data_IF_060351759973
#
_entry.id   IF_060351759973
#
_cell.length_a   1.000
_cell.length_b   1.000
_cell.length_c   1.000
_cell.angle_alpha   90.00
_cell.angle_beta   90.00
_cell.angle_gamma   90.00
#
_symmetry.space_group_name_H-M   'P 1'
#
loop_
_entity.id
_entity.type
_entity.pdbx_description
1 polymer ?
#
# COMPACT_ATOMS: atom_id res chain seq x y z
N UNK A 1 50.47 -22.86 28.55
CA UNK A 1 51.00 -22.55 26.77
C UNK A 1 49.74 -22.10 26.04
N UNK A 2 49.31 -21.17 25.85
CA UNK A 2 48.19 -20.78 25.21
C UNK A 2 47.91 -21.03 23.85
N UNK A 3 46.99 -21.17 23.24
CA UNK A 3 46.38 -20.76 21.87
C UNK A 3 46.38 -22.50 20.91
N UNK A 4 45.36 -22.45 20.09
CA UNK A 4 44.27 -21.49 19.50
C UNK A 4 42.97 -22.10 18.88
N UNK A 5 41.77 -21.57 19.00
CA UNK A 5 40.68 -21.53 18.66
C UNK A 5 39.82 -20.35 18.58
N UNK A 6 40.15 -20.07 17.61
CA UNK A 6 39.33 -18.76 16.87
C UNK A 6 39.60 -18.58 15.15
N UNK A 7 38.63 -19.24 14.72
CA UNK A 7 37.90 -19.28 13.00
C UNK A 7 36.80 -19.56 12.67
N UNK A 8 35.70 -19.16 13.54
CA UNK A 8 34.45 -19.80 13.20
C UNK A 8 33.47 -18.44 13.93
N UNK A 9 33.74 -17.07 13.23
CA UNK A 9 32.58 -16.12 14.14
C UNK A 9 32.34 -15.17 12.94
N UNK A 10 33.44 -15.07 11.72
CA UNK A 10 33.82 -13.83 11.25
C UNK A 10 32.58 -14.41 9.85
N UNK A 11 32.09 -15.05 9.90
CA UNK A 11 31.22 -15.97 8.33
C UNK A 11 29.50 -15.49 8.65
N UNK A 12 29.33 -14.92 9.83
CA UNK A 12 27.80 -14.99 9.72
C UNK A 12 27.30 -13.26 9.72
N UNK A 13 28.34 -12.58 9.89
CA UNK A 13 28.10 -11.21 9.53
C UNK A 13 28.12 -10.40 8.07
N UNK A 14 28.71 -11.11 7.28
CA UNK A 14 28.87 -11.33 5.88
C UNK A 14 27.60 -11.64 5.07
N UNK A 15 26.93 -12.63 5.79
CA UNK A 15 25.73 -13.26 4.63
C UNK A 15 24.46 -12.79 4.81
N UNK A 16 24.30 -11.57 5.76
CA UNK A 16 23.11 -10.96 5.75
C UNK A 16 23.15 -10.13 4.54
N UNK A 17 24.23 -9.14 4.81
CA UNK A 17 24.72 -8.42 3.29
C UNK A 17 24.68 -8.22 2.04
N UNK A 18 24.38 -10.28 1.73
CA UNK A 18 24.60 -11.17 -0.02
C UNK A 18 22.71 -10.60 -0.33
N UNK A 19 21.55 -10.33 -0.10
CA UNK A 19 20.59 -10.61 -0.27
C UNK A 19 19.35 -9.72 -0.13
N UNK A 20 20.01 -8.07 0.21
CA UNK A 20 18.39 -7.02 -0.23
C UNK A 20 18.65 -6.99 -1.59
N UNK A 21 17.81 -6.89 -1.48
CA UNK A 21 16.95 -6.73 -3.14
C UNK A 21 17.37 -4.97 -3.30
N UNK A 22 18.26 -5.09 -4.93
CA UNK A 22 18.76 -4.17 -5.30
C UNK A 22 17.64 -2.76 -5.92
N UNK A 23 17.93 -1.58 -6.28
CA UNK A 23 16.71 -0.70 -6.84
C UNK A 23 16.81 -1.47 -8.41
N UNK A 24 17.63 -1.29 -9.23
CA UNK A 24 17.30 -2.04 -10.25
C UNK A 24 16.25 -3.55 -10.09
N UNK A 25 16.51 -4.44 -9.04
CA UNK A 25 15.60 -5.83 -8.83
C UNK A 25 14.25 -5.32 -8.51
N UNK A 26 14.16 -4.42 -7.93
CA UNK A 26 12.63 -4.10 -7.13
C UNK A 26 11.78 -3.37 -7.99
N UNK A 27 12.97 -2.81 -9.16
CA UNK A 27 12.52 -1.92 -10.75
C UNK A 27 11.52 -2.82 -11.55
N UNK A 28 12.72 -4.09 -11.76
CA UNK A 28 12.04 -5.43 -12.06
C UNK A 28 10.85 -6.01 -11.98
N UNK A 29 11.14 -5.96 -10.69
CA UNK A 29 9.98 -7.02 -9.93
C UNK A 29 8.18 -6.07 -9.57
N UNK A 30 8.48 -4.56 -9.83
CA UNK A 30 7.30 -3.93 -9.50
C UNK A 30 7.08 -3.54 -11.75
N UNK A 31 7.53 -4.05 -12.08
CA UNK A 31 7.12 -4.49 -14.22
C UNK A 31 6.37 -5.44 -14.07
N UNK A 32 6.87 -6.62 -12.97
CA UNK A 32 6.08 -7.82 -13.11
C UNK A 32 4.65 -7.70 -12.98
N UNK A 33 4.19 -6.49 -12.38
CA UNK A 33 2.67 -6.47 -12.14
C UNK A 33 2.27 -5.10 -12.56
N UNK A 34 2.83 -5.45 -13.71
CA UNK A 34 2.54 -3.83 -14.93
C UNK A 34 1.57 -4.75 -16.06
N UNK A 35 1.39 -3.71 -16.81
CA UNK A 35 1.01 -4.50 -18.27
C UNK A 35 1.59 -4.90 -19.36
N UNK A 36 1.12 -5.85 -19.06
CA UNK A 36 2.29 -6.93 -20.04
C UNK A 36 2.84 -7.87 -19.09
N UNK A 37 2.67 -8.21 -18.23
CA UNK A 37 2.91 -9.97 -17.63
C UNK A 37 2.59 -11.06 -17.89
N UNK A 38 1.24 -11.35 -18.15
CA UNK A 38 0.39 -12.35 -18.93
C UNK A 38 -0.63 -11.50 -19.70
N UNK A 39 -1.38 -12.51 -20.90
CA UNK A 39 -2.58 -12.11 -21.06
C UNK A 39 -3.41 -12.06 -20.53
N UNK A 40 -4.16 -12.86 -19.55
CA UNK A 40 -4.96 -12.60 -18.65
C UNK A 40 -5.04 -11.36 -17.78
N UNK A 41 -3.78 -10.88 -17.15
CA UNK A 41 -3.37 -9.55 -16.27
C UNK A 41 -3.63 -8.39 -17.39
N UNK A 42 -3.23 -8.16 -18.44
CA UNK A 42 -2.99 -7.31 -19.38
C UNK A 42 -4.61 -7.15 -19.24
N UNK A 43 -5.19 -7.87 -19.91
CA UNK A 43 -6.98 -7.68 -20.35
C UNK A 43 -7.43 -7.38 -19.23
N UNK A 44 -7.19 -7.85 -17.87
CA UNK A 44 -7.70 -7.14 -16.54
C UNK A 44 -7.73 -5.54 -16.45
N UNK A 45 -5.76 -5.45 -16.46
CA UNK A 45 -5.85 -3.81 -16.42
C UNK A 45 -6.34 -3.15 -17.77
N UNK A 46 -6.02 -3.42 -18.31
CA UNK A 46 -7.10 -2.97 -20.08
C UNK A 46 -8.79 -2.50 -19.57
N UNK A 47 -9.48 -3.70 -18.75
CA UNK A 47 -10.89 -3.30 -18.17
C UNK A 47 -10.81 -2.28 -17.08
N UNK A 48 -10.09 -2.88 -16.26
CA UNK A 48 -9.89 -1.68 -15.02
C UNK A 48 -9.49 0.07 -15.20
N UNK A 49 -8.63 -0.27 -16.81
CA UNK A 49 -8.33 1.51 -17.19
C UNK A 49 -9.46 1.86 -18.04
N UNK A 50 -10.14 1.15 -18.38
CA UNK A 50 -11.13 1.65 -19.18
C UNK A 50 -12.45 2.13 -17.76
N UNK A 51 -12.64 0.98 -17.17
CA UNK A 51 -13.78 1.33 -15.98
C UNK A 51 -13.54 2.47 -15.37
N UNK A 52 -12.12 2.60 -14.83
CA UNK A 52 -11.75 4.25 -14.47
C UNK A 52 -11.60 5.27 -15.05
N UNK A 53 -11.54 5.30 -16.65
CA UNK A 53 -11.59 6.40 -17.17
C UNK A 53 -13.24 6.77 -17.74
N UNK A 54 -14.14 5.73 -17.75
CA UNK A 54 -15.26 6.05 -17.97
C UNK A 54 -15.90 6.75 -16.70
N UNK A 55 -15.08 6.56 -15.68
CA UNK A 55 -15.53 6.71 -14.00
C UNK A 55 -15.09 8.19 -13.95
N UNK A 56 -14.20 8.17 -13.96
CA UNK A 56 -14.14 9.73 -14.31
C UNK A 56 -14.70 10.56 -15.11
N UNK A 57 -15.03 10.35 -16.46
CA UNK A 57 -15.30 11.19 -17.36
C UNK A 57 -16.57 11.26 -16.84
N UNK A 58 -17.73 10.48 -16.17
CA UNK A 58 -19.04 10.69 -15.92
C UNK A 58 -20.15 10.94 -16.92
N UNK A 59 -20.85 12.10 -16.92
CA UNK A 59 -21.90 12.18 -17.77
C UNK A 59 -21.36 13.16 -19.15
N UNK A 60 -19.77 13.54 -18.58
CA UNK A 60 -19.13 14.77 -19.74
C UNK A 60 -19.28 13.54 -21.14
N UNK A 61 -18.69 14.38 -22.47
CA UNK A 61 -18.60 13.85 -23.29
C UNK A 61 -17.45 13.61 -23.88
N UNK A 62 -16.26 14.37 -23.20
CA UNK A 62 -15.11 13.70 -23.16
C UNK A 62 -14.35 13.56 -21.88
N UNK A 63 -13.38 12.84 -21.22
CA UNK A 63 -12.59 12.98 -19.73
C UNK A 63 -11.12 13.97 -20.47
N UNK A 64 -11.23 14.50 -19.30
CA UNK A 64 -10.43 15.94 -19.19
C UNK A 64 -10.03 16.18 -18.12
N UNK A 65 -9.09 16.98 -17.51
CA UNK A 65 -8.24 17.09 -16.43
C UNK A 65 -9.46 17.55 -15.66
N UNK A 66 -10.44 18.46 -16.01
CA UNK A 66 -11.19 19.26 -15.29
C UNK A 66 -12.25 18.50 -14.00
N UNK A 67 -12.66 16.70 -14.78
CA UNK A 67 -12.72 16.17 -14.44
C UNK A 67 -12.33 15.55 -12.96
N UNK A 68 -11.01 14.83 -12.96
CA UNK A 68 -9.68 14.12 -11.96
C UNK A 68 -10.33 15.13 -10.72
N UNK A 69 -10.02 16.59 -10.52
CA UNK A 69 -10.12 17.07 -9.16
C UNK A 69 -11.61 17.27 -8.72
N UNK A 70 -12.83 16.63 -9.37
CA UNK A 70 -14.52 16.56 -9.21
C UNK A 70 -14.53 14.88 -8.69
N UNK A 71 -14.00 14.56 -9.23
CA UNK A 71 -14.10 12.98 -9.45
C UNK A 71 -14.06 12.08 -7.95
N UNK A 72 -15.30 11.92 -7.51
CA UNK A 72 -15.27 11.13 -6.32
C UNK A 72 -16.73 9.80 -6.90
N UNK A 73 -16.52 9.11 -5.76
CA UNK A 73 -17.60 8.08 -5.49
C UNK A 73 -19.46 8.65 -5.92
N UNK A 74 -19.64 7.54 -6.92
CA UNK A 74 -20.95 8.40 -6.82
C UNK A 74 -21.99 7.62 -6.23
N UNK A 75 -23.13 8.00 -5.85
CA UNK A 75 -24.11 7.44 -5.10
C UNK A 75 -24.64 5.79 -5.66
N UNK A 76 -24.27 5.50 -6.29
CA UNK A 76 -24.41 4.06 -7.02
C UNK A 76 -23.02 3.33 -6.24
N UNK A 77 -21.98 4.53 -6.14
CA UNK A 77 -20.93 3.24 -5.89
C UNK A 77 -20.27 3.02 -4.46
N UNK A 78 -21.07 4.06 -4.28
CA UNK A 78 -21.01 4.49 -2.44
C UNK A 78 -22.28 4.78 -1.45
N UNK A 79 -22.48 3.72 -0.40
CA UNK A 79 -23.64 4.06 -0.05
C UNK A 79 -23.66 4.90 1.82
N UNK A 80 -23.46 6.29 1.04
CA UNK A 80 -22.77 7.37 2.35
C UNK A 80 -24.41 7.25 3.43
N UNK A 81 -25.40 7.00 2.71
CA UNK A 81 -26.47 7.24 3.68
C UNK A 81 -26.57 6.35 4.84
N UNK A 82 -26.27 4.92 4.16
CA UNK A 82 -25.96 4.26 5.52
C UNK A 82 -24.79 4.31 6.33
N UNK A 83 -23.70 4.60 5.83
CA UNK A 83 -22.43 4.55 6.46
C UNK A 83 -22.92 6.35 7.42
N UNK A 84 -23.23 7.26 6.96
CA UNK A 84 -23.82 8.34 7.81
C UNK A 84 -24.94 8.19 9.05
N UNK A 85 -25.96 6.95 8.67
CA UNK A 85 -27.08 6.58 9.28
C UNK A 85 -26.42 5.68 10.45
N UNK A 86 -25.32 5.05 10.64
CA UNK A 86 -24.57 4.23 11.92
C UNK A 86 -23.80 4.98 12.45
N UNK A 87 -23.94 6.83 12.31
CA UNK A 87 -23.24 7.63 13.65
C UNK A 87 -21.93 7.36 13.87
N UNK A 88 -21.18 6.66 13.21
CA UNK A 88 -19.94 6.37 13.82
C UNK A 88 -19.07 7.37 13.52
N UNK A 89 -18.24 7.66 14.63
CA UNK A 89 -17.30 8.92 14.49
C UNK A 89 -16.03 7.98 14.42
N UNK A 90 -15.17 8.31 13.26
CA UNK A 90 -13.88 7.98 12.58
C UNK A 90 -12.56 8.68 13.36
N UNK A 91 -13.16 9.75 14.32
CA UNK A 91 -12.03 10.29 15.55
C UNK A 91 -11.22 10.63 14.61
N UNK A 92 -11.21 11.11 13.64
CA UNK A 92 -10.77 11.72 12.42
C UNK A 92 -9.52 13.05 12.88
N UNK A 93 -9.93 13.68 13.49
CA UNK A 93 -8.33 14.59 14.21
C UNK A 93 -7.96 13.87 15.56
N UNK A 94 -8.07 12.70 16.22
CA UNK A 94 -7.65 12.09 17.21
C UNK A 94 -6.26 11.27 16.28
N UNK A 95 -6.95 10.80 15.68
CA UNK A 95 -5.95 9.78 14.74
C UNK A 95 -4.81 10.75 13.40
N UNK A 96 -5.39 11.79 13.19
CA UNK A 96 -4.51 12.55 12.88
C UNK A 96 -2.87 13.37 13.68
N UNK A 97 -3.43 13.27 15.03
CA UNK A 97 -2.86 13.97 15.71
C UNK A 97 -1.38 12.60 16.46
N UNK A 98 -2.28 11.64 16.22
CA UNK A 98 -1.54 10.07 16.47
C UNK A 98 -0.75 10.02 15.54
N UNK A 99 -1.31 10.14 14.60
CA UNK A 99 -0.08 10.03 12.74
C UNK A 99 0.88 11.26 13.31
N UNK A 100 0.60 12.13 13.76
CA UNK A 100 1.55 12.95 13.58
C UNK A 100 2.56 12.68 14.56
N UNK A 101 2.34 12.06 15.91
CA UNK A 101 2.91 11.88 17.40
C UNK A 101 4.09 9.92 16.82
N UNK A 102 3.41 9.62 15.97
CA UNK A 102 3.77 8.46 15.06
C UNK A 102 5.54 8.51 14.23
N UNK A 103 5.04 9.43 13.30
CA UNK A 103 5.80 9.92 12.16
C UNK A 103 6.99 11.13 13.06
N UNK A 104 6.51 11.49 14.52
CA UNK A 104 8.13 12.44 14.93
C UNK A 104 8.90 12.35 14.74
N UNK A 105 9.66 11.05 14.43
CA UNK A 105 10.98 10.78 14.20
C UNK A 105 11.48 11.08 13.08
N UNK A 106 10.75 11.49 12.03
CA UNK A 106 11.48 12.29 10.71
C UNK A 106 11.89 13.76 10.91
N UNK A 107 11.91 14.57 11.92
CA UNK A 107 12.28 15.70 12.20
C UNK A 107 13.69 15.73 12.53
N UNK A 108 14.02 14.74 12.96
CA UNK A 108 15.57 14.03 13.53
C UNK A 108 16.50 13.37 12.72
N UNK A 109 15.89 12.93 11.76
CA UNK A 109 16.46 12.25 10.83
C UNK A 109 17.84 12.59 10.76
N UNK A 110 19.04 11.98 10.62
CA UNK A 110 20.27 12.74 9.68
C UNK A 110 20.37 12.71 7.49
N UNK A 111 21.18 13.91 7.72
CA UNK A 111 21.28 13.96 6.29
C UNK A 111 21.77 13.27 5.30
N UNK A 112 22.61 12.02 5.97
CA UNK A 112 22.91 11.08 5.36
C UNK A 112 21.47 10.52 4.94
N UNK A 113 20.70 10.15 5.73
CA UNK A 113 19.53 9.30 5.43
C UNK A 113 18.07 10.51 4.79
N UNK A 114 18.29 11.43 4.56
CA UNK A 114 17.50 12.28 3.43
C UNK A 114 18.65 12.53 2.24
N UNK A 115 19.54 12.46 2.29
CA UNK A 115 20.46 12.14 0.34
C UNK A 115 20.48 11.14 -0.05
N UNK A 116 20.17 10.25 0.62
CA UNK A 116 19.84 9.10 0.24
C UNK A 116 18.35 8.60 -0.34
N UNK A 117 17.71 9.08 0.73
CA UNK A 117 15.72 9.44 0.34
C UNK A 117 15.54 10.15 -0.59
N UNK A 118 16.43 10.95 -1.20
CA UNK A 118 16.48 12.00 -2.30
C UNK A 118 17.19 11.40 -3.79
N UNK A 119 18.24 10.62 -3.29
CA UNK A 119 19.14 9.76 -4.62
C UNK A 119 17.77 8.51 -5.07
N UNK A 120 17.39 7.47 -3.98
CA UNK A 120 16.46 6.58 -4.61
C UNK A 120 15.27 6.79 -4.97
N UNK A 121 14.38 7.81 -4.80
CA UNK A 121 13.69 8.22 -5.68
C UNK A 121 14.04 8.74 -7.30
N UNK A 122 14.57 9.61 -6.80
CA UNK A 122 15.73 9.68 -8.31
C UNK A 122 15.88 8.80 -9.77
N UNK A 123 16.63 7.65 -8.70
CA UNK A 123 16.84 6.43 -9.30
C UNK A 123 15.74 5.68 -9.56
N UNK A 124 14.76 5.43 -8.80
CA UNK A 124 13.15 4.83 -9.06
C UNK A 124 12.59 5.40 -10.30
N UNK A 125 12.80 7.21 -9.97
CA UNK A 125 11.98 8.10 -11.21
C UNK A 125 12.30 7.87 -13.17
N UNK A 126 13.94 7.72 -12.72
CA UNK A 126 14.64 7.89 -13.57
C UNK A 126 14.33 6.89 -14.38
N UNK A 127 14.75 5.35 -13.95
CA UNK A 127 14.79 4.26 -14.14
C UNK A 127 13.38 3.22 -14.48
N UNK A 128 12.45 3.97 -14.14
CA UNK A 128 11.41 3.12 -14.38
C UNK A 128 10.79 3.34 -15.99
N UNK A 129 10.85 2.27 -16.51
CA UNK A 129 10.01 1.74 -17.47
C UNK A 129 8.61 2.28 -17.80
N UNK A 130 8.05 2.28 -19.31
CA UNK A 130 6.80 2.98 -19.36
C UNK A 130 5.84 2.00 -19.34
N UNK A 131 5.74 0.86 -18.82
CA UNK A 131 4.73 0.18 -18.56
C UNK A 131 4.27 0.42 -16.82
N UNK A 132 5.61 0.73 -15.93
CA UNK A 132 5.61 1.32 -14.71
C UNK A 132 4.99 2.36 -14.73
N UNK A 133 5.39 3.51 -15.42
CA UNK A 133 4.87 4.93 -15.61
C UNK A 133 3.65 4.67 -15.99
N UNK A 134 2.88 3.85 -16.68
CA UNK A 134 1.29 3.94 -17.26
C UNK A 134 0.75 3.30 -15.98
N UNK A 135 1.02 2.64 -15.46
CA UNK A 135 0.26 1.62 -13.84
C UNK A 135 0.57 2.88 -12.95
N UNK A 136 1.39 3.97 -12.78
CA UNK A 136 1.60 4.57 -12.01
C UNK A 136 1.01 5.91 -12.11
N UNK A 137 0.52 6.56 -13.46
CA UNK A 137 -0.30 7.10 -13.69
C UNK A 137 -1.68 6.82 -13.48
N UNK A 138 -2.05 5.45 -13.82
CA UNK A 138 -3.37 5.12 -13.31
C UNK A 138 -3.81 5.04 -11.65
N UNK A 139 -2.73 4.56 -11.14
CA UNK A 139 -2.72 4.61 -9.53
C UNK A 139 -3.15 5.58 -9.43
N UNK A 140 -2.53 7.14 -10.00
CA UNK A 140 -2.34 8.25 -9.21
C UNK A 140 -3.64 8.69 -9.48
N UNK A 141 -4.37 8.24 -10.29
CA UNK A 141 -5.57 9.01 -10.71
C UNK A 141 -6.69 8.32 -10.42
N UNK A 142 -6.86 7.33 -9.49
CA UNK A 142 -7.79 6.39 -9.20
C UNK A 142 -7.73 6.61 -7.70
N UNK A 143 -7.16 7.50 -6.93
CA UNK A 143 -7.36 7.84 -5.51
C UNK A 143 -8.50 7.99 -5.19
N UNK A 144 -9.83 8.19 -5.49
CA UNK A 144 -11.19 8.26 -5.80
C UNK A 144 -12.14 7.35 -5.60
N UNK A 145 -11.62 5.98 -6.25
CA UNK A 145 -12.06 4.99 -6.69
C UNK A 145 -11.62 3.89 -5.51
N UNK A 146 -11.73 2.62 -5.90
CA UNK A 146 -11.30 1.56 -6.10
C UNK A 146 -10.34 0.50 -6.44
N UNK A 147 -10.88 0.98 -8.27
CA UNK A 147 -10.45 0.07 -9.94
C UNK A 147 -8.91 -0.77 -9.37
N UNK A 148 -8.10 0.33 -8.92
CA UNK A 148 -6.94 -0.28 -8.71
C UNK A 148 -6.34 -1.60 -7.84
N UNK A 149 -7.46 -1.95 -7.08
CA UNK A 149 -7.08 -2.97 -6.39
C UNK A 149 -7.48 -4.21 -7.02
N UNK A 150 -8.03 -3.94 -8.30
CA UNK A 150 -8.75 -5.22 -9.12
C UNK A 150 -7.29 -6.57 -9.36
N UNK A 151 -6.03 -5.38 -10.04
CA UNK A 151 -4.78 -6.56 -10.47
C UNK A 151 -4.76 -7.16 -9.22
N UNK A 152 -4.47 -7.17 -8.39
CA UNK A 152 -4.01 -7.69 -7.31
C UNK A 152 -5.45 -9.05 -7.18
N UNK A 153 -6.48 -8.96 -7.16
CA UNK A 153 -7.33 -9.58 -6.90
C UNK A 153 -7.37 -11.46 -8.00
N UNK A 154 -6.18 -11.05 -9.10
CA UNK A 154 -6.26 -11.90 -9.65
C UNK A 154 -7.12 -11.87 -11.66
N UNK A 155 -7.46 -12.16 -12.83
CA UNK A 155 -7.89 -11.74 -13.60
C UNK A 155 -9.82 -12.32 -13.40
N UNK A 156 -9.65 -13.65 -12.53
CA UNK A 156 -11.44 -13.57 -12.78
C UNK A 156 -12.08 -13.04 -11.37
N UNK A 157 -11.33 -13.00 -10.50
CA UNK A 157 -11.59 -12.01 -9.45
C UNK A 157 -11.81 -10.85 -9.14
N UNK A 158 -11.04 -9.98 -10.25
CA UNK A 158 -10.66 -8.82 -10.49
C UNK A 158 -11.92 -8.32 -11.67
N UNK A 159 -12.14 -8.54 -12.40
CA UNK A 159 -13.24 -8.76 -13.51
C UNK A 159 -14.94 -8.80 -12.60
N UNK A 160 -14.60 -9.67 -11.63
CA UNK A 160 -15.85 -9.45 -10.89
C UNK A 160 -16.20 -8.55 -9.82
N UNK A 161 -15.00 -8.22 -9.33
CA UNK A 161 -14.90 -6.82 -8.76
C UNK A 161 -15.36 -5.17 -9.39
N UNK A 162 -14.59 -5.44 -10.80
CA UNK A 162 -14.98 -4.00 -11.08
C UNK A 162 -16.59 -4.17 -11.58
N UNK A 163 -16.97 -5.10 -11.95
CA UNK A 163 -18.36 -5.38 -12.55
C UNK A 163 -19.41 -5.13 -11.40
N UNK A 164 -19.09 -5.95 -10.11
CA UNK A 164 -19.69 -5.42 -8.40
C UNK A 164 -19.70 -4.20 -8.24
N UNK A 165 -18.37 -3.11 -8.26
CA UNK A 165 -18.29 -1.77 -7.98
C UNK A 165 -18.97 -0.82 -8.72
N UNK A 166 -19.25 -1.23 -10.40
CA UNK A 166 -19.92 -0.40 -11.19
C UNK A 166 -21.15 -0.36 -11.24
N UNK A 167 -21.87 -1.34 -10.65
CA UNK A 167 -23.37 -1.97 -10.59
C UNK A 167 -23.84 -1.63 -9.22
N UNK A 168 -22.50 -0.76 -8.34
CA UNK A 168 -22.92 -0.20 -6.95
C UNK A 168 -23.42 -1.69 -6.04
N UNK A 169 -23.06 -2.54 -6.53
CA UNK A 169 -23.61 -4.17 -5.65
C UNK A 169 -22.79 -4.48 -4.52
N UNK A 170 -21.20 -3.69 -3.97
CA UNK A 170 -20.32 -3.28 -2.80
C UNK A 170 -20.34 -1.69 -2.18
N UNK A 171 -21.57 -1.30 -2.25
CA UNK A 171 -20.95 0.04 -2.27
C UNK A 171 -21.08 0.22 -0.56
N UNK A 172 -21.68 -0.64 0.60
CA UNK A 172 -21.54 -0.22 2.08
C UNK A 172 -19.70 -0.66 2.14
N UNK A 173 -19.06 -1.75 1.42
CA UNK A 173 -17.85 -1.58 1.74
C UNK A 173 -17.20 -0.76 0.83
N UNK A 174 -17.11 -0.34 -0.48
CA UNK A 174 -16.88 1.50 -1.06
C UNK A 174 -16.89 2.44 -0.45
N UNK A 175 -18.34 2.45 0.53
CA UNK A 175 -18.17 3.49 1.59
C UNK A 175 -17.64 3.50 2.68
N UNK A 176 -17.27 2.47 3.33
CA UNK A 176 -16.34 2.27 4.29
C UNK A 176 -15.16 2.20 4.44
N UNK A 177 -14.64 1.66 3.23
CA UNK A 177 -13.43 1.67 2.98
C UNK A 177 -13.04 3.00 2.60
N UNK A 178 -13.19 3.68 2.01
CA UNK A 178 -12.45 5.06 1.37
C UNK A 178 -13.10 6.34 2.88
N UNK A 179 -14.42 6.11 3.86
CA UNK A 179 -13.91 6.63 4.87
C UNK A 179 -13.18 6.36 6.11
N UNK A 180 -12.59 5.61 5.78
CA UNK A 180 -11.34 4.86 7.06
C UNK A 180 -10.13 5.65 6.69
N UNK A 181 -9.85 6.30 5.86
CA UNK A 181 -8.86 7.26 5.34
C UNK A 181 -9.15 8.34 6.07
N UNK A 182 -7.80 8.13 6.80
CA UNK A 182 -7.72 9.82 7.76
C UNK A 182 -6.83 10.54 7.17
N UNK A 183 -7.37 12.00 6.56
CA UNK A 183 -6.33 12.28 5.92
C UNK A 183 -4.85 12.60 6.27
N UNK A 184 -3.62 12.63 5.85
CA UNK A 184 -2.30 13.03 6.22
C UNK A 184 -2.31 15.01 6.18
N UNK A 185 -3.63 15.72 5.80
CA UNK A 185 -2.83 16.97 5.51
C UNK A 185 -2.62 18.03 7.01
N UNK A 186 -2.87 17.40 7.70
CA UNK A 186 -2.86 17.89 9.52
C UNK A 186 -0.87 18.16 9.77
N UNK A 187 -0.37 16.48 9.45
CA UNK A 187 0.93 16.60 9.16
C UNK A 187 1.58 17.17 8.07
N UNK A 188 1.23 16.79 7.16
CA UNK A 188 1.77 17.83 5.90
C UNK A 188 2.17 19.35 6.53
N UNK A 189 1.51 19.81 6.89
CA UNK A 189 1.18 20.91 7.81
C UNK A 189 2.43 21.17 8.90
N UNK A 190 2.41 20.16 9.13
CA UNK A 190 3.44 20.13 10.56
C UNK A 190 4.72 19.93 10.41
N UNK A 191 5.33 18.80 9.55
CA UNK A 191 6.54 18.72 8.86
C UNK A 191 7.35 19.58 7.87
N UNK A 192 5.78 20.31 6.91
CA UNK A 192 6.45 21.21 5.86
C UNK A 192 7.63 20.79 4.92
N UNK A 193 7.54 19.67 4.47
CA UNK A 193 8.64 19.26 3.67
C UNK A 193 8.72 19.26 2.02
N UNK A 194 9.08 19.97 1.20
CA UNK A 194 9.24 20.50 0.11
C UNK A 194 9.13 19.02 -0.87
N UNK A 195 8.34 18.67 -1.95
CA UNK A 195 8.38 17.42 -2.63
C UNK A 195 9.86 17.32 -3.69
N UNK A 196 9.92 16.36 -4.26
CA UNK A 196 11.03 15.84 -5.09
C UNK A 196 11.76 16.98 -5.93
N UNK A 197 10.23 17.39 -6.90
CA UNK A 197 10.70 17.90 -7.98
C UNK A 197 10.57 19.11 -7.72
N UNK A 198 10.29 20.05 -6.64
CA UNK A 198 10.51 20.97 -5.82
C UNK A 198 11.87 21.95 -5.82
N UNK A 199 12.87 20.77 -4.98
CA UNK A 199 14.04 20.99 -5.20
C UNK A 199 14.48 21.54 -6.14
N UNK A 200 15.77 22.32 -5.87
CA UNK A 200 16.73 22.86 -7.05
C UNK A 200 18.27 22.17 -7.02
N UNK A 201 18.23 22.03 -8.38
CA UNK A 201 19.06 21.35 -9.25
C UNK A 201 18.91 19.82 -9.25
N UNK A 202 17.13 20.04 -9.02
CA UNK A 202 16.66 18.28 -8.98
C UNK A 202 16.73 17.80 -10.42
N UNK A 203 16.57 16.44 -10.72
CA UNK A 203 16.60 16.09 -11.90
C UNK A 203 15.20 15.02 -12.26
N UNK A 204 14.01 15.22 -11.47
CA UNK A 204 13.45 14.68 -11.21
C UNK A 204 12.56 14.46 -12.71
N UNK A 205 12.07 13.58 -13.60
CA UNK A 205 11.24 12.96 -14.30
C UNK A 205 9.96 12.73 -14.09
N UNK A 206 8.97 14.30 -14.39
CA UNK A 206 7.44 14.44 -14.09
C UNK A 206 7.14 13.64 -15.56
N UNK A 207 6.10 12.79 -14.99
CA UNK A 207 5.66 11.94 -15.92
C UNK A 207 4.76 12.58 -16.66
N UNK A 208 4.67 12.19 -18.02
CA UNK A 208 3.51 13.30 -19.02
C UNK A 208 2.02 12.22 -18.87
N UNK A 209 0.85 12.34 -18.75
CA UNK A 209 0.28 11.43 -18.83
C UNK A 209 -0.65 11.26 -20.40
N UNK A 210 -0.11 10.25 -20.66
CA UNK A 210 -0.55 9.26 -22.04
C UNK A 210 -1.23 8.16 -21.98
N UNK A 211 -1.66 8.22 -20.79
CA UNK A 211 -2.53 6.99 -20.16
C UNK A 211 -4.36 6.95 -19.76
N UNK A 212 -4.13 7.97 -18.88
CA UNK A 212 -5.31 8.36 -18.22
C UNK A 212 -6.43 9.53 -19.28
N UNK A 213 -5.39 10.59 -18.80
CA UNK A 213 -6.70 11.25 -20.09
C UNK A 213 -5.91 11.54 -21.35
N UNK A 214 -4.59 11.37 -21.35
CA UNK A 214 -3.75 11.37 -22.51
C UNK A 214 -3.75 12.75 -22.83
N UNK A 215 -3.35 13.66 -22.30
CA UNK A 215 -3.15 15.11 -22.51
C UNK A 215 -2.00 15.66 -22.47
N UNK A 216 -0.98 14.56 -22.81
CA UNK A 216 0.86 14.85 -21.91
C UNK A 216 1.44 15.88 -21.01
N UNK A 217 -0.08 16.38 -20.53
CA UNK A 217 0.48 17.08 -19.19
C UNK A 217 1.30 16.63 -18.00
N UNK A 218 2.30 16.95 -17.92
CA UNK A 218 3.37 16.44 -16.73
C UNK A 218 2.42 15.97 -15.40
N UNK A 219 2.10 14.98 -14.74
CA UNK A 219 2.13 14.67 -13.54
C UNK A 219 2.57 15.83 -12.29
N UNK A 220 2.16 16.32 -11.59
CA UNK A 220 2.19 16.93 -10.74
C UNK A 220 1.42 16.94 -9.49
N UNK A 221 1.82 17.23 -8.22
CA UNK A 221 0.90 17.35 -6.63
C UNK A 221 1.07 18.90 -5.64
N UNK A 222 0.50 18.84 -4.86
CA UNK A 222 0.24 20.08 -4.74
C UNK A 222 0.70 19.90 -3.08
N UNK A 223 1.14 21.04 -2.50
CA UNK A 223 1.10 20.87 -0.60
C UNK A 223 2.47 20.07 -0.03
N UNK A 224 3.04 19.89 1.06
CA UNK A 224 3.53 18.97 1.55
C UNK A 224 4.17 17.59 1.14
N UNK A 225 5.50 17.31 0.77
CA UNK A 225 5.69 15.81 0.94
C UNK A 225 5.00 14.87 2.02
N UNK A 226 5.66 15.03 3.08
CA UNK A 226 5.62 13.94 4.08
C UNK A 226 4.65 14.00 5.08
N UNK A 227 3.85 12.88 5.35
CA UNK A 227 3.72 11.84 4.94
C UNK A 227 2.89 11.57 3.62
N UNK A 228 2.77 10.83 2.29
CA UNK A 228 2.15 10.52 1.04
C UNK A 228 0.84 10.77 1.44
N UNK A 229 -0.21 11.45 1.22
CA UNK A 229 -1.47 10.98 1.25
C UNK A 229 -2.41 10.19 0.32
N UNK A 230 -1.96 10.19 -0.83
CA UNK A 230 -2.18 8.55 -1.73
C UNK A 230 -1.89 7.76 -1.45
N UNK A 231 -0.58 7.13 -1.16
CA UNK A 231 0.24 6.02 -0.13
C UNK A 231 -1.33 5.90 0.83
N UNK A 232 -1.52 6.54 1.70
CA UNK A 232 -2.20 6.56 2.64
C UNK A 232 -3.21 5.80 2.42
N UNK A 233 -4.08 6.42 1.54
CA UNK A 233 -5.23 5.65 0.73
C UNK A 233 -5.33 4.47 0.28
N UNK A 234 -3.90 4.85 -0.68
CA UNK A 234 -3.69 3.26 -1.06
C UNK A 234 -3.66 2.04 -0.26
N UNK A 235 -3.06 2.05 0.49
CA UNK A 235 -2.58 1.25 1.62
C UNK A 235 -3.87 0.80 2.75
N UNK A 236 -4.93 2.31 3.30
CA UNK A 236 -5.91 1.48 3.97
C UNK A 236 -6.96 1.05 2.97
N UNK A 237 -6.93 1.03 1.83
CA UNK A 237 -8.06 0.50 0.88
C UNK A 237 -7.45 -0.54 0.35
N UNK A 238 -6.46 -1.00 0.66
CA UNK A 238 -5.60 -1.97 -0.16
C UNK A 238 -6.37 -3.20 1.41
N UNK A 239 -5.79 -2.89 2.83
CA UNK A 239 -5.64 -3.67 3.72
C UNK A 239 -7.04 -3.86 4.35
N UNK A 240 -7.76 -3.09 4.55
CA UNK A 240 -9.35 -3.28 4.45
C UNK A 240 -9.74 -4.44 3.54
N UNK A 241 -9.41 -3.78 2.11
CA UNK A 241 -9.89 -5.22 0.74
C UNK A 241 -9.28 -6.29 1.49
N UNK A 242 -7.92 -6.54 2.01
CA UNK A 242 -7.48 -7.53 1.99
C UNK A 242 -7.91 -8.55 3.61
N UNK A 243 -8.95 -8.07 4.30
CA UNK A 243 -9.04 -8.20 5.56
C UNK A 243 -10.64 -8.57 5.19
N UNK A 244 -11.54 -8.12 3.81
CA UNK A 244 -12.33 -8.11 3.50
C UNK A 244 -12.49 -9.51 2.56
N UNK A 245 -11.64 -9.76 2.06
CA UNK A 245 -11.57 -10.62 0.84
C UNK A 245 -9.74 -11.32 1.25
N UNK A 246 -9.70 -12.25 2.27
CA UNK A 246 -8.68 -13.20 2.60
C UNK A 246 -7.97 -13.95 1.73
N UNK A 247 -8.64 -14.79 0.72
CA UNK A 247 -8.64 -15.35 -0.68
C UNK A 247 -7.04 -14.75 -1.17
N UNK A 248 -7.15 -12.83 -0.94
CA UNK A 248 -6.19 -12.65 -1.97
C UNK A 248 -5.38 -11.43 -0.66
N UNK A 249 -5.65 -12.20 0.65
CA UNK A 249 -4.17 -11.34 1.06
C UNK A 249 -3.33 -10.70 0.98
N UNK A 250 -2.25 -11.23 0.84
CA UNK A 250 -0.70 -11.05 0.38
C UNK A 250 -0.55 -10.35 -0.62
N UNK A 251 -1.70 -10.96 -1.61
CA UNK A 251 -1.36 -10.00 -3.10
C UNK A 251 -2.14 -8.54 -2.98
N UNK A 252 -3.28 -8.38 -1.85
CA UNK A 252 -3.97 -6.95 -1.67
C UNK A 252 -2.83 -6.22 -0.91
N UNK A 253 -2.30 -7.13 0.00
CA UNK A 253 -1.38 -6.14 1.08
C UNK A 253 -0.05 -5.49 0.45
N UNK A 254 0.38 -6.57 -0.83
CA UNK A 254 1.28 -6.22 -1.71
C UNK A 254 1.22 -5.01 -2.71
N UNK A 255 -0.88 -4.92 -3.16
CA UNK A 255 -0.86 -4.32 -3.93
C UNK A 255 -0.93 -2.45 -3.39
N UNK A 256 -1.07 -2.87 -1.74
CA UNK A 256 -0.64 -1.07 -1.28
C UNK A 256 0.65 -0.60 -1.54
N UNK A 257 1.71 -1.64 -1.32
CA UNK A 257 3.27 -1.16 -1.92
C UNK A 257 2.93 -1.10 -2.82
N UNK A 258 2.86 -1.73 -3.83
CA UNK A 258 2.95 -1.18 -5.44
C UNK A 258 2.52 0.19 -5.61
N UNK A 259 1.27 0.48 -5.24
CA UNK A 259 0.39 1.88 -4.77
C UNK A 259 1.13 2.88 -4.28
N UNK A 260 1.95 2.79 -3.06
CA UNK A 260 3.27 3.91 -2.75
C UNK A 260 4.35 3.80 -3.44
N UNK A 261 4.83 2.88 -4.19
CA UNK A 261 6.18 2.85 -5.25
C UNK A 261 5.90 3.51 -6.39
N UNK A 262 4.28 3.58 -6.90
CA UNK A 262 4.07 3.93 -7.97
C UNK A 262 4.35 6.24 -8.12
N UNK A 263 4.07 6.17 -6.29
CA UNK A 263 4.26 7.53 -6.15
C UNK A 263 5.95 8.25 -6.16
N UNK A 264 6.78 6.90 -6.01
CA UNK A 264 8.28 7.58 -6.44
C UNK A 264 8.43 7.33 -8.01
N UNK A 265 8.03 6.43 -8.58
CA UNK A 265 7.95 6.67 -10.12
C UNK A 265 7.68 7.41 -11.10
N UNK A 266 6.72 8.34 -9.71
CA UNK A 266 6.12 9.81 -10.77
C UNK A 266 6.70 10.80 -10.27
N UNK A 267 8.04 10.69 -9.34
CA UNK A 267 8.93 11.86 -8.48
C UNK A 267 8.06 12.35 -7.59
N UNK A 268 6.91 12.39 -7.09
CA UNK A 268 5.95 13.12 -6.81
C UNK A 268 6.19 12.79 -4.88
N UNK A 269 7.09 11.87 -4.30
CA UNK A 269 7.29 11.53 -2.80
C UNK A 269 8.06 10.42 -2.95
N UNK A 270 9.12 10.69 -2.08
CA UNK A 270 10.37 9.97 -1.00
C UNK A 270 9.54 8.76 -1.09
N UNK A 271 11.02 7.84 -0.94
CA UNK A 271 10.23 6.34 0.11
C UNK A 271 10.43 7.07 1.34
N UNK A 272 10.85 7.93 2.24
CA UNK A 272 10.12 8.35 4.22
C UNK A 272 9.09 8.52 3.99
N UNK A 273 8.27 9.33 2.67
CA UNK A 273 7.34 9.70 2.56
C UNK A 273 5.87 8.66 2.70
N UNK A 274 6.74 7.38 1.87
CA UNK A 274 5.61 6.53 1.39
C UNK A 274 5.89 5.53 2.93
N UNK A 275 6.83 5.25 3.25
CA UNK A 275 7.19 4.22 4.67
C UNK A 275 6.02 4.89 5.43
N UNK A 276 6.36 6.04 5.96
CA UNK A 276 5.36 7.28 7.14
C UNK A 276 3.93 6.32 6.63
N UNK A 277 3.46 6.69 5.75
CA UNK A 277 2.06 6.78 5.07
C UNK A 277 1.49 5.59 5.37
N UNK A 278 2.85 4.29 5.09
CA UNK A 278 2.17 2.77 5.83
C UNK A 278 1.93 3.00 6.82
N UNK A 279 3.21 3.18 7.76
CA UNK A 279 2.69 2.76 9.67
C UNK A 279 1.73 3.58 9.61
N UNK A 280 1.08 4.88 9.40
CA UNK A 280 -0.35 5.22 9.61
C UNK A 280 -1.30 4.42 9.13
N UNK A 281 -1.47 4.16 8.36
CA UNK A 281 -2.22 3.34 7.50
C UNK A 281 -2.52 1.70 8.09
N UNK A 282 -1.52 1.40 8.52
CA UNK A 282 -1.76 0.02 9.31
C UNK A 282 -2.09 0.27 10.69
N UNK A 283 -1.43 1.73 11.43
CA UNK A 283 -1.67 2.02 12.79
C UNK A 283 -3.64 2.17 12.93
N UNK A 284 -3.86 3.10 11.99
CA UNK A 284 -5.31 3.24 11.50
C UNK A 284 -6.24 2.32 11.33
N UNK A 285 -5.62 1.47 10.34
CA UNK A 285 -6.98 0.40 10.34
C UNK A 285 -6.95 -0.73 11.40
N UNK A 286 -5.78 -1.01 11.99
CA UNK A 286 -5.50 -2.07 13.47
C UNK A 286 -6.57 -0.88 14.30
N UNK A 287 -6.49 0.13 14.26
CA UNK A 287 -7.45 1.05 15.77
C UNK A 287 -9.23 1.02 14.91
N UNK A 288 -9.25 1.03 13.80
CA UNK A 288 -10.27 1.11 13.34
C UNK A 288 -11.01 -1.02 13.61
N UNK A 289 -10.13 -1.65 13.17
CA UNK A 289 -10.82 -2.99 13.09
C UNK A 289 -10.83 -3.75 14.96
N UNK A 290 -10.26 -3.07 15.69
CA UNK A 290 -10.27 -2.84 17.33
C UNK A 290 -11.65 -2.85 18.07
N UNK A 291 -12.44 -1.71 16.96
CA UNK A 291 -13.17 -1.33 17.28
C UNK A 291 -14.83 -1.62 17.47
N UNK A 292 -14.93 -2.25 18.41
CA UNK A 292 -16.49 -2.71 18.25
C UNK A 292 -17.65 -2.65 17.18
N UNK A 293 -17.26 -0.78 17.38
CA UNK A 293 -18.93 -0.34 16.58
C UNK A 293 -18.13 -0.55 15.21
N UNK A 294 -17.12 -0.27 14.83
CA UNK A 294 -16.53 -0.30 13.71
C UNK A 294 -16.81 -1.81 12.87
N UNK A 295 -16.81 -2.90 13.81
CA UNK A 295 -16.64 -4.08 13.66
C UNK A 295 -18.25 -4.71 13.07
N UNK A 296 -18.88 -3.72 13.30
CA UNK A 296 -20.33 -4.11 13.24
C UNK A 296 -20.50 -4.02 11.50
N UNK A 297 -20.47 -2.60 11.37
CA UNK A 297 -20.03 -1.97 9.95
C UNK A 297 -19.44 -2.80 9.25
N UNK A 298 -17.69 -3.09 9.00
CA UNK A 298 -16.81 -3.77 8.78
C UNK A 298 -17.80 -5.26 8.18
N UNK A 299 -18.26 -6.02 9.60
CA UNK A 299 -18.86 -7.37 8.73
C UNK A 299 -19.99 -7.14 7.60
N UNK A 300 -20.90 -6.25 8.33
CA UNK A 300 -22.11 -6.11 7.62
C UNK A 300 -21.78 -5.75 5.69
N UNK A 301 -20.44 -4.28 5.81
CA UNK A 301 -19.73 -4.10 4.41
C UNK A 301 -19.10 -5.33 3.62
N UNK A 302 -18.23 -5.99 4.36
CA UNK A 302 -17.93 -7.58 4.01
C UNK A 302 -18.51 -8.54 3.61
N UNK A 303 -19.76 -8.83 4.33
CA UNK A 303 -20.46 -9.57 3.54
C UNK A 303 -21.54 -9.71 2.46
N UNK A 304 -22.08 -8.31 2.14
CA UNK A 304 -22.05 -7.40 1.17
C UNK A 304 -21.53 -7.68 0.07
N UNK A 305 -20.33 -7.21 0.04
CA UNK A 305 -19.08 -7.41 -0.53
C UNK A 305 -19.06 -8.76 -1.27
N UNK A 306 -18.71 -9.92 -0.35
CA UNK A 306 -18.33 -10.95 -0.36
C UNK A 306 -19.78 -11.49 -1.45
N UNK A 307 -21.08 -11.49 -1.15
CA UNK A 307 -22.08 -12.09 -1.65
C UNK A 307 -22.58 -11.34 -3.19
N UNK A 308 -21.75 -9.71 -3.57
CA UNK A 308 -21.33 -9.23 -4.87
C UNK A 308 -20.84 -9.74 -5.64
N UNK A 309 -19.40 -10.23 -5.20
CA UNK A 309 -18.46 -10.92 -6.08
C UNK A 309 -18.90 -12.21 -6.23
N UNK A 310 -19.14 -13.32 -5.61
CA UNK A 310 -19.82 -14.86 -5.75
C UNK A 310 -20.69 -14.60 -6.68
N UNK A 311 -21.99 -13.61 -6.64
CA UNK A 311 -22.66 -13.73 -7.20
C UNK A 311 -22.00 -13.29 -9.17
N UNK A 312 -21.25 -12.29 -9.39
CA UNK A 312 -20.58 -11.95 -10.67
C UNK A 312 -19.60 -13.02 -10.46
N UNK A 313 -18.70 -13.61 -9.95
CA UNK A 313 -18.22 -15.10 -10.34
C UNK A 313 -18.86 -16.38 -10.64
N UNK A 314 -20.12 -16.80 -10.43
CA UNK A 314 -20.77 -17.76 -10.50
C UNK A 314 -20.60 -18.99 -9.51
N UNK A 315 -19.44 -18.75 -8.79
CA UNK A 315 -19.06 -19.79 -7.97
C UNK A 315 -18.36 -18.84 -6.54
N UNK A 316 -18.15 -19.90 -5.45
CA UNK A 316 -16.79 -19.65 -4.74
C UNK A 316 -15.67 -18.77 -4.62
N UNK A 317 -15.67 -17.82 -3.63
CA UNK A 317 -14.28 -16.58 -3.38
C UNK A 317 -12.99 -17.66 -3.75
N UNK A 318 -13.37 -18.64 -2.95
CA UNK A 318 -11.81 -19.31 -2.97
C UNK A 318 -11.78 -20.20 -4.30
N UNK A 319 -12.59 -20.44 -5.01
CA UNK A 319 -12.34 -20.77 -6.71
C UNK A 319 -12.25 -19.90 -7.61
N UNK A 320 -12.87 -18.28 -7.39
CA UNK A 320 -12.60 -17.31 -8.08
C UNK A 320 -11.50 -16.73 -7.85
N UNK A 321 -11.25 -16.47 -6.72
CA UNK A 321 -9.78 -16.09 -6.40
C UNK A 321 -8.79 -17.00 -6.96
N UNK A 322 -8.63 -18.17 -7.39
CA UNK A 322 -7.61 -19.22 -8.03
C UNK A 322 -7.08 -18.53 -9.11
N UNK A 323 -5.70 -18.73 -9.22
CA UNK A 323 -4.81 -18.67 -10.67
C UNK A 323 -4.19 -19.77 -10.78
N UNK A 324 -3.59 -19.86 -12.26
CA UNK A 324 -2.69 -20.76 -12.46
C UNK A 324 -1.45 -19.67 -12.33
N UNK A 325 -0.62 -20.81 -11.18
CA UNK A 325 0.21 -20.07 -10.31
C UNK A 325 1.82 -19.62 -10.82
N UNK A 326 1.95 -19.81 -12.00
CA UNK A 326 3.02 -19.05 -12.97
C UNK A 326 2.57 -17.62 -13.76
N UNK A 327 1.58 -17.46 -13.61
CA UNK A 327 0.57 -16.51 -14.57
C UNK A 327 -0.06 -15.25 -13.83
N UNK A 328 0.38 -15.65 -12.45
CA UNK A 328 -0.03 -14.46 -11.45
C UNK A 328 1.00 -13.91 -10.48
N UNK A 329 1.41 -12.35 -11.47
CA UNK A 329 2.69 -11.96 -11.02
C UNK A 329 2.70 -11.14 -9.74
N UNK A 330 1.57 -11.37 -8.37
CA UNK A 330 1.21 -10.65 -7.31
C UNK A 330 1.06 -11.88 -6.50
N UNK A 331 1.15 -12.93 -7.06
CA UNK A 331 1.10 -14.70 -6.40
C UNK A 331 2.85 -15.25 -6.59
N UNK A 332 3.82 -14.40 -7.43
CA UNK A 332 4.48 -14.78 -7.84
C UNK A 332 5.82 -14.80 -6.19
N UNK A 333 6.47 -15.90 -6.03
CA UNK A 333 7.56 -15.78 -4.92
C UNK A 333 8.14 -14.64 -4.93
N UNK A 334 8.85 -14.31 -6.03
CA UNK A 334 9.66 -13.11 -5.97
C UNK A 334 9.13 -11.28 -5.09
N UNK A 335 7.85 -11.62 -5.45
CA UNK A 335 7.24 -10.12 -4.78
C UNK A 335 7.56 -9.91 -3.67
N UNK A 336 7.69 -11.30 -2.70
CA UNK A 336 7.98 -10.93 -1.03
C UNK A 336 8.72 -10.34 -0.95
N UNK A 337 10.02 -10.74 -2.08
CA UNK A 337 10.98 -9.33 -2.25
C UNK A 337 10.99 -7.89 -2.11
N UNK A 338 10.01 -7.83 -3.27
CA UNK A 338 9.36 -6.68 -3.48
C UNK A 338 8.41 -5.84 -2.06
N UNK A 339 8.01 -6.35 -1.48
CA UNK A 339 7.10 -5.74 -0.39
C UNK A 339 8.22 -5.59 0.43
N UNK A 340 9.04 -6.93 0.95
CA UNK A 340 9.66 -6.37 1.87
C UNK A 340 10.82 -5.38 1.42
N UNK A 341 11.91 -4.92 0.43
CA UNK A 341 12.20 -4.46 -0.07
C UNK A 341 11.29 -3.17 0.26
N UNK A 342 9.73 -2.65 -0.03
CA UNK A 342 9.37 -1.23 0.59
C UNK A 342 9.26 -0.61 1.90
N UNK A 343 9.48 -1.99 2.61
CA UNK A 343 9.63 -1.83 3.82
C UNK A 343 10.60 -0.69 4.57
N UNK A 344 11.36 -0.75 3.60
CA UNK A 344 12.40 -0.03 4.24
C UNK A 344 13.48 1.31 3.20
N UNK A 345 13.17 0.34 1.66
CA UNK A 345 14.08 1.35 0.33
C UNK A 345 15.34 0.86 0.51
N UNK A 346 15.90 -0.20 1.36
CA UNK A 346 17.28 0.25 1.56
C UNK A 346 17.82 1.23 2.17
N UNK A 347 17.00 2.41 2.95
CA UNK A 347 17.65 3.47 3.16
C UNK A 347 18.76 3.00 4.29
N UNK A 348 19.72 3.97 4.36
CA UNK A 348 20.66 3.77 5.44
C UNK A 348 20.03 3.43 7.33
N UNK A 349 20.45 2.25 7.23
CA UNK A 349 20.47 2.26 8.98
C UNK A 349 21.45 2.36 10.08
N UNK A 350 20.71 3.19 11.37
CA UNK A 350 21.67 3.25 12.05
C UNK A 350 22.42 1.86 12.67
N UNK A 351 23.34 2.10 13.18
CA UNK A 351 24.49 1.20 13.68
C UNK A 351 24.15 0.70 14.86
N UNK A 352 23.02 -0.27 15.34
CA UNK A 352 22.60 -0.40 16.75
C UNK A 352 22.11 -1.79 16.95
N UNK A 353 22.57 -2.24 18.11
CA UNK A 353 21.91 -3.79 18.69
C UNK A 353 20.73 -3.99 18.03
N UNK A 354 20.68 -4.91 17.32
CA UNK A 354 19.15 -5.69 16.92
C UNK A 354 18.45 -6.00 18.49
N UNK A 355 17.43 -5.66 18.40
CA UNK A 355 16.29 -5.91 19.62
C UNK A 355 15.04 -6.47 18.82
N UNK A 356 14.25 -7.45 19.18
CA UNK A 356 13.36 -7.59 19.26
C UNK A 356 11.98 -6.93 18.89
N UNK A 357 11.15 -6.64 18.06
CA UNK A 357 9.99 -5.63 18.09
C UNK A 357 9.30 -6.00 19.06
N UNK A 358 8.62 -5.23 19.84
CA UNK A 358 7.74 -4.88 21.01
C UNK A 358 6.09 -5.20 19.38
N UNK A 359 5.81 -5.69 19.68
CA UNK A 359 4.04 -5.76 19.30
C UNK A 359 3.11 -4.93 20.36
N UNK A 360 2.58 -3.84 19.66
CA UNK A 360 1.38 -3.72 20.43
C UNK A 360 -0.63 -4.68 20.90
N UNK A 361 -0.64 -4.39 21.69
CA UNK A 361 -2.16 -5.19 22.09
C UNK A 361 -2.70 -4.37 21.17
N UNK A 362 -3.53 -5.49 20.48
CA UNK A 362 -4.57 -5.11 19.16
C UNK A 362 -4.15 -5.10 17.34
N UNK A 363 -2.24 -5.34 17.80
CA UNK A 363 -2.00 -5.19 16.28
C UNK A 363 -2.35 -6.55 15.67
N UNK A 364 -2.36 -7.57 16.34
CA UNK A 364 -3.27 -8.89 15.46
C UNK A 364 -3.78 -9.35 14.82
N UNK A 365 -4.97 -7.74 15.29
CA UNK A 365 -5.98 -7.81 14.39
C UNK A 365 -6.16 -7.85 12.67
N UNK A 366 -5.09 -7.73 12.03
CA UNK A 366 -4.71 -7.11 10.82
C UNK A 366 -3.77 -8.31 9.83
N UNK A 367 -3.83 -9.29 10.91
CA UNK A 367 -3.53 -10.80 9.87
C UNK A 367 -5.06 -11.80 10.41
N UNK A 368 -5.98 -11.48 11.92
CA UNK A 368 -7.39 -12.06 12.27
C UNK A 368 -8.48 -12.61 11.10
N UNK A 369 -8.90 -12.08 10.27
CA UNK A 369 -9.46 -13.11 9.20
C UNK A 369 -9.01 -13.62 8.24
N UNK A 370 -7.44 -13.52 8.23
CA UNK A 370 -6.47 -13.90 7.01
C UNK A 370 -6.12 -14.73 7.53
N UNK A 371 -5.88 -15.42 9.00
CA UNK A 371 -5.13 -16.12 9.58
C UNK A 371 -6.55 -16.76 10.84
N UNK A 372 -7.54 -17.11 10.38
CA UNK A 372 -8.68 -17.17 11.36
C UNK A 372 -8.72 -18.33 12.48
N UNK A 373 -7.78 -19.75 12.15
CA UNK A 373 -7.20 -20.56 13.29
C UNK A 373 -6.05 -20.63 14.28
N UNK A 374 -5.24 -19.27 14.59
CA UNK A 374 -4.22 -18.95 15.34
C UNK A 374 -4.79 -17.91 16.33
N UNK A 375 -4.80 -18.38 17.57
CA UNK A 375 -4.53 -17.16 18.77
C UNK A 375 -4.26 -15.85 18.50
N UNK A 376 -4.40 -15.13 19.02
CA UNK A 376 -3.90 -13.50 19.05
C UNK A 376 -2.19 -13.62 19.63
N UNK A 377 -2.13 -14.51 20.42
CA UNK A 377 -0.67 -14.81 20.73
C UNK A 377 0.12 -15.60 19.92
N UNK A 378 -0.02 -16.64 18.87
CA UNK A 378 0.35 -16.93 18.26
C UNK A 378 0.54 -15.90 16.35
N UNK A 379 -0.32 -15.05 16.50
CA UNK A 379 0.00 -14.11 15.39
C UNK A 379 0.71 -13.12 15.74
N UNK A 380 0.82 -12.57 17.23
CA UNK A 380 2.30 -11.92 17.43
C UNK A 380 3.71 -12.15 17.26
N UNK A 381 3.21 -13.68 17.87
CA UNK A 381 5.04 -14.35 17.27
C UNK A 381 5.18 -14.22 16.17
N UNK A 382 4.55 -14.74 15.36
CA UNK A 382 4.80 -14.56 13.65
C UNK A 382 5.18 -13.18 13.34
N UNK A 383 4.18 -11.78 13.52
CA UNK A 383 4.85 -10.20 13.24
C UNK A 383 6.20 -10.26 14.14
N UNK A 384 6.44 -10.75 15.43
CA UNK A 384 8.45 -10.86 15.63
C UNK A 384 9.11 -11.28 15.03
N UNK A 385 8.55 -12.70 14.39
CA UNK A 385 9.46 -13.43 13.77
C UNK A 385 9.85 -13.01 12.29
N UNK A 386 9.09 -12.12 11.55
CA UNK A 386 9.07 -11.77 10.18
C UNK A 386 9.47 -10.41 10.47
N UNK A 387 9.10 -9.51 11.42
CA UNK A 387 9.88 -8.09 11.38
C UNK A 387 11.11 -8.04 11.06
N UNK A 388 11.27 -6.42 10.49
CA UNK A 388 12.67 -6.08 9.95
C UNK A 388 13.07 -5.80 10.93
N UNK A 389 15.01 -5.80 10.84
CA UNK A 389 15.65 -5.67 11.92
C UNK A 389 15.24 -3.98 12.30
N UNK A 390 16.01 -3.56 13.59
CA UNK A 390 15.58 -2.54 14.04
C UNK A 390 16.84 -1.48 13.52
N UNK A 391 16.87 -0.37 13.78
CA UNK A 391 17.63 1.04 13.09
C UNK A 391 17.73 1.60 11.79
N UNK A 392 16.34 1.11 10.83
CA UNK A 392 15.80 1.72 9.76
C UNK A 392 15.46 3.08 10.39
N UNK A 393 15.28 4.36 9.10
CA UNK A 393 14.48 5.37 9.41
C UNK A 393 13.18 5.28 9.87
N UNK A 394 12.69 6.21 10.81
CA UNK A 394 11.34 6.55 11.35
C UNK A 394 11.29 5.33 12.79
N UNK A 395 11.84 4.53 13.04
CA UNK A 395 11.87 3.05 14.25
C UNK A 395 12.06 4.11 15.59
N UNK A 396 11.61 5.07 15.95
CA UNK A 396 12.36 5.97 17.18
C UNK A 396 11.64 5.36 18.05
N UNK A 397 11.06 5.54 19.08
CA UNK A 397 10.05 4.85 20.09
C UNK A 397 9.75 2.70 19.55
N UNK A 398 9.45 2.49 20.62
CA UNK A 398 8.70 1.14 20.76
C UNK A 398 7.24 0.87 19.70
N UNK A 399 6.42 1.62 19.66
CA UNK A 399 5.60 1.88 18.96
C UNK A 399 5.93 2.29 17.51
N UNK A 400 6.97 3.27 17.41
CA UNK A 400 6.91 3.77 15.83
C UNK A 400 7.50 2.80 15.62
N UNK A 401 8.71 2.55 16.39
CA UNK A 401 9.78 0.80 15.83
C UNK A 401 9.13 -0.48 15.32
N UNK A 402 8.11 -0.65 15.71
CA UNK A 402 6.75 -1.71 15.68
C UNK A 402 5.80 -1.36 13.68
N UNK A 403 5.83 -0.53 13.95
CA UNK A 403 4.64 -0.03 12.49
C UNK A 403 5.94 0.64 11.33
N UNK A 404 6.97 1.17 11.83
CA UNK A 404 7.84 0.99 10.76
C UNK A 404 8.55 -0.89 10.38
N UNK A 405 8.57 -1.59 11.09
CA UNK A 405 8.96 -2.86 11.30
C UNK A 405 8.29 -4.21 10.68
N UNK A 406 7.06 -3.92 11.01
CA UNK A 406 6.05 -5.03 10.47
C UNK A 406 6.25 -5.58 9.02
N UNK A 407 5.66 -6.64 8.70
CA UNK A 407 6.14 -7.56 7.58
C UNK A 407 4.63 -8.20 7.43
N UNK A 408 3.96 -7.76 7.14
CA UNK A 408 2.43 -8.30 6.64
C UNK A 408 2.26 -9.36 6.08
N UNK A 409 2.80 -9.13 5.10
CA UNK A 409 3.16 -10.58 4.35
C UNK A 409 3.95 -11.73 4.70
N UNK A 410 5.01 -11.30 5.03
CA UNK A 410 5.71 -12.83 5.62
C UNK A 410 5.27 -13.12 6.55
N UNK A 411 4.60 -12.67 7.57
CA UNK A 411 3.93 -13.46 8.75
C UNK A 411 2.60 -14.00 8.51
N UNK A 412 1.76 -13.80 7.41
CA UNK A 412 0.70 -14.71 6.76
C UNK A 412 1.61 -15.77 5.91
N UNK A 413 2.48 -15.74 5.47
CA UNK A 413 3.26 -16.53 4.33
C UNK A 413 3.49 -17.74 5.37
N UNK A 414 4.48 -17.36 6.54
CA UNK A 414 4.87 -17.97 7.46
C UNK A 414 3.65 -19.09 7.91
N UNK A 415 2.28 -18.50 8.44
CA UNK A 415 1.41 -19.22 8.87
C UNK A 415 0.95 -20.36 8.01
N UNK A 416 0.71 -20.47 6.42
CA UNK A 416 0.23 -21.24 5.73
C UNK A 416 1.33 -21.95 5.77
#
# INVERSE_FOLDING_TARGET
MKTRYTLIATVLLLAQQAHATTLPQAAALAAQTSTGSTPGFTQLEQQSLQAQRTWLQGDSASLKREQLEKAKQTSTQADKAWLKSSGYDFNVKQNQQAGIALLSGFSTLPDSVLTANRATVTDINLNATQNVRHQALQDAEAIGSLYFLSDAMGPRLGKAFIAAYDKGELSKAAALIKASEVSTSAAKKHFNYPRPFLHEGNTIHLVPDDVVVKDNVRYTADGGSFPSGHTNTGYTDALLMAEMVPERFEALVTRGARYGYSRLVLGVHYPLDVMGSRMVAERNVATYLNDARYQVLFKEARDQLRAALEKECGTSLAECARTTGKDDPYRAPDMKQFYRFTLSYNLPKANEKNTPVQIPQGAEILLKTALPHLSDAQIRRLMVKTALPNGYPLSGNAEQSFWQRVDLTAAYSMAK
#
